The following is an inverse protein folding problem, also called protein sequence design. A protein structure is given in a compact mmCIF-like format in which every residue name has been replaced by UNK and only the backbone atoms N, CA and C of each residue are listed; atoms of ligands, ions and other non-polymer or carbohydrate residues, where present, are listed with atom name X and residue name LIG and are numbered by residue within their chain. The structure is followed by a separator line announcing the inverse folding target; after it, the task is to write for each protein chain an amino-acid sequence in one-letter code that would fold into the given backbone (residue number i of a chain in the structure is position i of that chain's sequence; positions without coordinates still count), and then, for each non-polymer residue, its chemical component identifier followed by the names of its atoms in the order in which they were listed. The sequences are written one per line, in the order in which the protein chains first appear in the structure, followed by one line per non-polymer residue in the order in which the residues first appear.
data_IF_532912839522
#
_entry.id   IF_532912839522
#
_cell.length_a   1.000
_cell.length_b   1.000
_cell.length_c   1.000
_cell.angle_alpha   90.00
_cell.angle_beta   90.00
_cell.angle_gamma   90.00
#
_symmetry.space_group_name_H-M   'P 1'
#
loop_
_entity.id
_entity.type
_entity.pdbx_description
1 polymer ?
#
# COMPACT_ATOMS: atom_id res chain seq x y z
N UNK A 1 -21.96 27.54 -62.81
CA UNK A 1 -20.59 28.03 -62.03
C UNK A 1 -20.00 28.10 -60.62
N UNK A 2 -20.94 28.90 -60.13
CA UNK A 2 -20.69 29.31 -58.66
C UNK A 2 -20.36 28.41 -57.62
N UNK A 3 -21.41 27.54 -58.26
CA UNK A 3 -21.56 26.23 -56.85
C UNK A 3 -20.58 25.23 -57.26
N UNK A 4 -20.06 24.90 -58.94
CA UNK A 4 -18.92 23.94 -58.57
C UNK A 4 -17.35 24.37 -58.01
N UNK A 5 -17.14 25.93 -57.93
CA UNK A 5 -16.23 26.99 -57.06
C UNK A 5 -16.04 26.74 -55.81
N UNK A 6 -17.31 26.49 -55.12
CA UNK A 6 -17.36 26.71 -53.40
C UNK A 6 -16.84 25.05 -53.18
N UNK A 7 -17.72 23.89 -53.92
CA UNK A 7 -17.16 22.56 -54.07
C UNK A 7 -15.58 22.06 -53.96
N UNK A 8 -15.06 22.94 -55.03
CA UNK A 8 -13.32 22.95 -55.37
C UNK A 8 -12.86 23.60 -54.07
N UNK A 9 -13.48 24.88 -53.61
CA UNK A 9 -12.56 25.31 -52.16
C UNK A 9 -12.92 24.27 -50.96
N UNK A 10 -14.10 23.67 -50.91
CA UNK A 10 -14.48 23.11 -49.51
C UNK A 10 -13.26 21.60 -50.14
N UNK A 11 -12.70 21.22 -50.88
CA UNK A 11 -11.75 20.06 -50.98
C UNK A 11 -10.73 20.72 -50.90
N UNK A 12 -10.38 21.87 -51.01
CA UNK A 12 -9.05 22.05 -51.29
C UNK A 12 -8.45 22.37 -49.51
N UNK A 13 -9.86 22.98 -49.03
CA UNK A 13 -9.54 23.54 -47.28
C UNK A 13 -9.48 21.88 -46.52
N UNK A 14 -10.09 20.90 -47.32
CA UNK A 14 -10.12 19.59 -46.29
C UNK A 14 -8.34 19.06 -46.66
N UNK A 15 -8.20 18.55 -48.17
CA UNK A 15 -6.48 18.23 -48.52
C UNK A 15 -5.65 19.09 -47.39
N UNK A 16 -5.69 20.42 -47.46
CA UNK A 16 -4.86 21.22 -46.38
C UNK A 16 -4.85 21.17 -45.01
N UNK A 17 -5.65 20.33 -44.44
CA UNK A 17 -6.16 19.74 -42.84
C UNK A 17 -5.37 18.61 -43.08
N UNK A 18 -5.80 17.51 -43.69
CA UNK A 18 -5.78 16.03 -43.72
C UNK A 18 -4.23 15.42 -43.20
N UNK A 19 -3.26 16.26 -43.74
CA UNK A 19 -1.90 16.17 -43.17
C UNK A 19 -1.62 16.59 -41.70
N UNK A 20 -2.34 17.96 -41.51
CA UNK A 20 -2.15 18.09 -39.96
C UNK A 20 -3.06 16.98 -39.33
N UNK A 21 -3.92 16.44 -39.56
CA UNK A 21 -4.77 15.01 -39.00
C UNK A 21 -4.07 14.28 -39.14
N UNK A 22 -3.47 14.05 -39.87
CA UNK A 22 -2.39 12.41 -40.26
C UNK A 22 -1.41 12.90 -39.22
N UNK A 23 -1.01 13.56 -39.30
CA UNK A 23 0.09 13.78 -37.93
C UNK A 23 -0.12 13.72 -36.85
N UNK A 24 -1.08 14.24 -36.22
CA UNK A 24 -2.01 14.31 -34.87
C UNK A 24 -2.33 12.75 -34.89
N UNK A 25 -2.76 11.87 -35.96
CA UNK A 25 -3.65 10.60 -35.30
C UNK A 25 -2.01 9.48 -34.87
N UNK A 26 -0.95 9.76 -35.84
CA UNK A 26 0.15 9.24 -35.54
C UNK A 26 0.78 9.57 -34.35
N UNK A 27 0.71 10.96 -34.02
CA UNK A 27 1.47 11.25 -32.51
C UNK A 27 0.64 10.48 -31.52
N UNK A 28 -0.95 11.07 -31.46
CA UNK A 28 -1.80 10.21 -30.49
C UNK A 28 -1.36 8.59 -29.99
N UNK A 29 -1.63 7.85 -31.30
CA UNK A 29 -1.38 6.57 -31.52
C UNK A 29 0.34 6.54 -31.05
N UNK A 30 1.21 7.16 -30.84
CA UNK A 30 2.86 7.05 -30.34
C UNK A 30 2.48 7.18 -28.97
N UNK A 31 1.47 8.23 -28.35
CA UNK A 31 1.25 8.51 -27.09
C UNK A 31 0.22 7.42 -26.10
N UNK A 32 -0.58 6.85 -26.90
CA UNK A 32 -1.52 5.50 -26.51
C UNK A 32 -0.25 4.57 -26.21
N UNK A 33 0.83 3.76 -27.29
CA UNK A 33 1.51 2.88 -26.73
C UNK A 33 2.29 3.30 -25.79
N UNK A 34 3.12 4.27 -25.50
CA UNK A 34 3.93 4.96 -24.16
C UNK A 34 3.05 4.85 -23.43
N UNK A 35 1.94 5.40 -23.10
CA UNK A 35 0.68 5.04 -21.90
C UNK A 35 0.43 3.16 -21.71
N UNK A 36 0.02 2.67 -22.77
CA UNK A 36 0.01 1.23 -22.39
C UNK A 36 1.30 0.45 -21.90
N UNK A 37 2.10 0.80 -22.10
CA UNK A 37 3.40 0.26 -21.95
C UNK A 37 3.75 0.54 -20.29
N UNK A 38 3.49 1.94 -20.49
CA UNK A 38 3.75 2.65 -18.39
C UNK A 38 2.66 1.54 -17.58
N UNK A 39 1.48 1.32 -18.20
CA UNK A 39 0.33 0.87 -17.50
C UNK A 39 1.01 -0.87 -16.64
N UNK A 40 1.24 -1.39 -18.22
CA UNK A 40 1.82 -3.20 -17.96
C UNK A 40 2.89 -2.80 -17.19
N UNK A 41 4.19 -2.09 -17.46
CA UNK A 41 5.37 -2.07 -16.43
C UNK A 41 4.66 -1.72 -14.94
N UNK A 42 4.34 -0.37 -14.53
CA UNK A 42 3.23 -0.39 -13.24
C UNK A 42 2.54 -1.84 -12.70
N UNK A 43 2.23 -2.54 -13.34
CA UNK A 43 1.39 -3.94 -13.05
C UNK A 43 2.53 -4.87 -12.72
N UNK A 44 3.43 -4.69 -13.51
CA UNK A 44 4.25 -5.25 -12.71
C UNK A 44 5.30 -5.32 -11.92
N UNK A 45 5.47 -3.82 -11.65
CA UNK A 45 6.17 -3.53 -10.16
C UNK A 45 5.33 -3.81 -9.05
N UNK A 46 3.60 -3.42 -9.27
CA UNK A 46 2.86 -3.98 -7.83
C UNK A 46 3.11 -5.67 -7.85
N UNK A 47 3.48 -6.49 -8.64
CA UNK A 47 2.72 -7.90 -8.45
C UNK A 47 3.95 -7.74 -7.53
N UNK A 48 5.39 -7.76 -8.27
CA UNK A 48 6.69 -8.05 -7.53
C UNK A 48 6.42 -7.62 -6.20
N UNK A 49 5.72 -6.58 -5.86
CA UNK A 49 5.65 -6.01 -4.29
C UNK A 49 4.83 -6.20 -3.74
N UNK A 50 3.49 -6.93 -3.95
CA UNK A 50 2.76 -7.64 -3.60
C UNK A 50 3.47 -8.92 -2.69
N UNK A 51 4.55 -9.77 -3.72
CA UNK A 51 4.59 -11.02 -2.64
C UNK A 51 6.07 -10.49 -2.15
N UNK A 52 6.60 -9.54 -2.02
CA UNK A 52 7.77 -9.01 -1.56
C UNK A 52 7.41 -8.31 -0.16
N UNK A 53 6.27 -7.56 -0.11
CA UNK A 53 5.72 -6.70 0.79
C UNK A 53 5.17 -7.57 2.32
N UNK A 54 4.85 -8.77 1.50
CA UNK A 54 4.47 -10.40 2.12
C UNK A 54 5.37 -10.84 2.99
N UNK A 55 6.51 -11.42 2.40
CA UNK A 55 7.62 -11.68 2.73
C UNK A 55 8.05 -10.77 4.09
N UNK A 56 8.42 -9.50 3.65
CA UNK A 56 8.50 -8.81 4.85
C UNK A 56 8.03 -8.78 5.88
N UNK A 57 6.59 -8.42 5.81
CA UNK A 57 5.58 -8.54 7.29
C UNK A 57 5.60 -9.83 7.36
N UNK A 58 6.16 -10.76 7.36
CA UNK A 58 6.12 -12.19 8.06
C UNK A 58 7.24 -12.24 8.99
N UNK A 59 8.58 -11.97 7.80
CA UNK A 59 9.74 -11.52 9.01
C UNK A 59 9.50 -10.87 9.80
N UNK A 60 9.28 -9.58 9.48
CA UNK A 60 8.63 -8.76 10.52
C UNK A 60 8.16 -9.33 12.30
N UNK A 61 6.87 -9.99 11.37
CA UNK A 61 5.57 -10.94 12.62
C UNK A 61 6.73 -11.81 13.57
N UNK A 62 7.57 -12.66 12.80
CA UNK A 62 8.67 -13.74 13.28
C UNK A 62 10.11 -12.75 14.43
N UNK A 63 10.56 -11.73 13.89
CA UNK A 63 11.68 -11.43 15.06
C UNK A 63 10.43 -10.54 16.03
N UNK A 64 9.26 -9.79 15.46
CA UNK A 64 8.46 -9.82 17.30
C UNK A 64 8.55 -11.01 18.04
N UNK A 65 8.14 -11.92 17.43
CA UNK A 65 8.03 -13.08 18.02
C UNK A 65 9.13 -13.54 19.27
N UNK A 66 10.25 -13.65 18.30
CA UNK A 66 11.65 -13.36 19.13
C UNK A 66 11.93 -12.22 20.29
N UNK A 67 11.27 -10.70 19.99
CA UNK A 67 11.13 -10.33 20.84
C UNK A 67 10.32 -10.57 21.79
N UNK A 68 9.59 -11.47 21.74
CA UNK A 68 8.56 -11.46 22.80
C UNK A 68 8.87 -12.83 23.71
N UNK A 69 9.53 -14.04 22.92
CA UNK A 69 10.73 -15.19 23.30
C UNK A 69 11.57 -14.37 24.32
N UNK A 70 12.22 -13.40 24.13
CA UNK A 70 13.17 -12.76 25.25
C UNK A 70 12.66 -12.18 26.36
N UNK A 71 11.73 -11.46 26.27
CA UNK A 71 11.11 -10.85 27.00
C UNK A 71 10.27 -11.88 28.07
N UNK A 72 10.16 -12.90 27.84
CA UNK A 72 9.24 -13.90 28.46
C UNK A 72 11.18 -14.58 29.51
N UNK A 73 12.40 -14.96 28.72
CA UNK A 73 13.93 -15.06 29.00
C UNK A 73 13.82 -13.96 30.12
N UNK A 74 13.77 -12.55 30.12
CA UNK A 74 14.57 -11.67 31.28
C UNK A 74 13.01 -12.21 32.48
N UNK A 75 11.80 -12.37 32.01
CA UNK A 75 10.99 -12.67 33.53
C UNK A 75 11.37 -13.59 34.47
N UNK A 76 11.76 -14.84 33.62
CA UNK A 76 12.59 -15.95 33.90
C UNK A 76 13.51 -15.97 34.93
N UNK A 77 14.50 -15.04 34.61
CA UNK A 77 15.59 -14.77 34.41
C UNK A 77 15.35 -13.57 36.22
N UNK A 78 14.41 -13.01 35.62
CA UNK A 78 14.28 -12.67 37.05
C UNK A 78 13.90 -13.31 38.27
N UNK A 79 12.55 -13.67 37.94
CA UNK A 79 12.44 -14.72 38.71
C UNK A 79 13.48 -15.75 39.53
N UNK A 80 13.99 -16.39 38.72
CA UNK A 80 15.20 -16.96 39.26
C UNK A 80 16.05 -16.43 40.53
N UNK A 81 16.40 -15.44 40.02
CA UNK A 81 17.01 -14.53 41.22
C UNK A 81 16.36 -14.10 42.33
N UNK A 82 14.65 -13.82 42.22
CA UNK A 82 14.61 -13.79 43.54
C UNK A 82 14.29 -15.21 44.69
N UNK A 83 14.19 -16.06 43.81
CA UNK A 83 14.14 -17.55 44.40
C UNK A 83 15.87 -17.81 44.70
N UNK A 84 16.27 -16.84 44.62
CA UNK A 84 18.09 -17.51 45.00
C UNK A 84 18.99 -18.68 43.89
N UNK A 85 18.31 -18.85 42.56
CA UNK A 85 18.78 -19.92 41.85
C UNK A 85 19.71 -19.43 41.05
N UNK A 86 19.68 -18.04 40.66
CA UNK A 86 21.03 -16.70 40.50
C UNK A 86 21.24 -16.02 41.48
N UNK A 87 22.29 -15.42 40.97
CA UNK A 87 22.63 -13.88 41.50
C UNK A 87 22.24 -12.78 41.00
N UNK A 88 21.45 -11.91 41.69
CA UNK A 88 21.07 -10.59 41.32
C UNK A 88 22.43 -10.35 40.33
N UNK A 89 23.70 -9.72 40.33
CA UNK A 89 24.69 -9.34 39.69
C UNK A 89 24.38 -10.46 38.10
N UNK A 90 24.23 -11.92 38.48
CA UNK A 90 24.17 -12.62 37.20
C UNK A 90 23.12 -12.21 36.31
N UNK A 91 21.76 -11.87 37.18
CA UNK A 91 20.53 -11.91 36.43
C UNK A 91 21.01 -10.54 35.95
N UNK A 92 21.08 -9.37 36.61
CA UNK A 92 21.55 -8.02 35.88
C UNK A 92 22.12 -8.44 34.20
N UNK A 93 23.37 -9.22 34.35
CA UNK A 93 24.24 -9.22 33.20
C UNK A 93 23.39 -9.79 32.09
N UNK A 94 22.68 -10.63 32.70
CA UNK A 94 21.80 -11.65 31.73
C UNK A 94 20.27 -10.70 30.81
N UNK A 95 20.00 -10.19 31.65
CA UNK A 95 18.76 -9.22 31.37
C UNK A 95 19.40 -7.91 30.28
N UNK A 96 20.89 -7.02 30.56
CA UNK A 96 21.24 -6.48 29.64
C UNK A 96 21.11 -6.83 28.33
N UNK A 97 22.39 -8.32 28.47
CA UNK A 97 22.48 -8.92 27.06
C UNK A 97 21.11 -9.10 26.44
N UNK A 98 20.04 -9.30 26.78
CA UNK A 98 18.40 -9.33 26.31
C UNK A 98 18.25 -8.64 26.01
N UNK A 99 18.28 -7.33 26.51
CA UNK A 99 17.75 -5.82 26.13
C UNK A 99 18.57 -5.47 25.15
N UNK A 100 19.89 -5.84 24.92
CA UNK A 100 20.49 -4.91 23.45
C UNK A 100 20.39 -5.54 22.24
N UNK A 101 20.00 -7.41 22.26
CA UNK A 101 19.41 -7.99 21.64
C UNK A 101 18.33 -7.88 21.50
N UNK A 102 16.90 -7.31 22.21
CA UNK A 102 16.17 -6.63 21.63
C UNK A 102 16.08 -5.68 21.34
N UNK A 103 16.59 -4.25 21.04
CA UNK A 103 17.41 -3.28 20.74
C UNK A 103 17.83 -3.02 18.60
N UNK A 104 18.62 -4.46 18.94
CA UNK A 104 18.72 -4.49 17.56
C UNK A 104 18.05 -5.43 16.68
N UNK A 105 17.44 -5.88 17.22
CA UNK A 105 16.12 -6.50 16.33
C UNK A 105 14.86 -5.55 16.14
N UNK A 106 14.52 -4.87 17.10
CA UNK A 106 13.80 -3.44 17.04
C UNK A 106 14.09 -2.47 15.75
N UNK A 107 15.84 -2.34 15.80
CA UNK A 107 15.94 -1.19 14.69
C UNK A 107 15.64 -1.93 13.58
N UNK A 108 16.38 -3.33 13.26
CA UNK A 108 15.57 -4.29 11.87
C UNK A 108 13.85 -3.98 11.54
N UNK A 109 13.16 -4.32 12.57
CA UNK A 109 11.89 -3.57 11.88
C UNK A 109 11.25 -2.71 12.11
N UNK A 110 11.86 -1.99 12.63
CA UNK A 110 11.71 -0.64 12.65
C UNK A 110 12.31 0.02 10.98
N UNK A 111 13.42 -0.03 10.30
CA UNK A 111 13.88 -0.39 9.15
C UNK A 111 13.39 -0.52 8.07
N UNK A 112 12.67 -2.46 8.05
CA UNK A 112 11.83 -2.66 7.15
C UNK A 112 10.37 -2.60 7.07
N UNK A 113 9.92 -1.79 8.23
CA UNK A 113 8.48 -1.15 8.30
C UNK A 113 8.56 0.61 7.33
N UNK A 114 9.43 0.78 7.86
CA UNK A 114 10.11 2.46 6.90
C UNK A 114 10.24 2.28 6.03
N UNK A 115 11.15 1.15 4.65
CA UNK A 115 10.97 0.63 3.61
C UNK A 115 9.73 0.22 2.90
N UNK A 116 8.65 -0.30 4.04
CA UNK A 116 7.41 -1.25 3.14
C UNK A 116 6.56 0.25 2.98
N UNK A 117 6.65 1.10 4.15
CA UNK A 117 5.55 2.39 3.61
C UNK A 117 6.28 3.11 3.12
N UNK A 118 7.47 3.23 2.34
CA UNK A 118 7.66 4.10 1.31
C UNK A 118 7.60 3.67 -0.18
N UNK A 119 7.28 2.34 -0.53
CA UNK A 119 7.44 2.02 -1.53
C UNK A 119 5.54 1.18 -1.10
N UNK A 120 5.36 1.31 -0.59
CA UNK A 120 3.82 1.22 -0.45
C UNK A 120 2.87 2.81 -1.23
N UNK A 121 3.84 3.79 -0.92
CA UNK A 121 2.89 5.02 -1.04
C UNK A 121 3.66 5.62 -2.43
N UNK A 122 4.71 4.98 -2.69
CA UNK A 122 5.37 5.11 -4.38
C UNK A 122 4.41 4.54 -5.23
N UNK A 123 4.31 2.82 -5.14
CA UNK A 123 3.58 2.35 -6.12
C UNK A 123 2.19 2.67 -6.08
N UNK A 124 1.08 3.14 -4.37
CA UNK A 124 -0.22 3.80 -4.73
C UNK A 124 -0.22 4.74 -6.02
N UNK A 125 0.57 5.91 -5.77
CA UNK A 125 0.96 7.14 -6.76
C UNK A 125 0.63 6.36 -7.82
N UNK A 126 1.20 5.72 -8.04
CA UNK A 126 1.43 5.15 -9.55
C UNK A 126 0.16 4.63 -9.98
N UNK A 127 -0.04 3.16 -9.46
CA UNK A 127 -1.60 2.80 -9.21
C UNK A 127 -2.87 3.91 -9.34
N UNK A 128 -2.34 4.84 -8.99
CA UNK A 128 -3.56 6.16 -9.02
C UNK A 128 -3.69 6.45 -10.57
N UNK A 129 -2.42 6.60 -10.97
CA UNK A 129 -2.02 7.42 -12.54
C UNK A 129 -2.83 6.65 -13.71
N UNK A 130 -2.39 5.10 -13.18
CA UNK A 130 -3.17 4.17 -14.83
C UNK A 130 -4.85 4.17 -14.64
N UNK A 131 -5.41 4.76 -13.40
CA UNK A 131 -6.68 4.04 -13.03
C UNK A 131 -6.69 2.95 -12.42
N UNK A 132 -5.81 2.36 -11.89
CA UNK A 132 -5.66 1.01 -11.24
C UNK A 132 -5.77 0.88 -9.90
N UNK A 133 -5.65 2.48 -9.25
CA UNK A 133 -6.71 2.14 -7.77
C UNK A 133 -7.61 1.46 -8.22
N UNK A 134 -7.26 -0.31 -8.03
CA UNK A 134 -8.24 -1.28 -7.75
C UNK A 134 -8.38 -0.64 -5.71
N UNK A 135 -9.82 0.13 -5.93
CA UNK A 135 -10.35 -0.15 -4.66
C UNK A 135 -9.54 -1.27 -3.14
N UNK A 136 -9.55 -0.31 -2.30
CA UNK A 136 -8.73 -0.71 -1.32
C UNK A 136 -9.18 -2.07 -0.90
N UNK A 137 -8.23 -3.28 -0.79
CA UNK A 137 -8.65 -4.31 -0.99
C UNK A 137 -9.95 -4.56 -0.43
N UNK A 138 -10.52 -6.13 -1.21
CA UNK A 138 -11.84 -6.42 -0.45
C UNK A 138 -11.88 -6.57 1.03
N UNK A 139 -10.69 -7.06 1.82
CA UNK A 139 -10.09 -7.61 2.59
C UNK A 139 -9.89 -6.47 3.74
N UNK A 140 -9.26 -5.23 3.14
CA UNK A 140 -9.30 -3.89 4.09
C UNK A 140 -10.49 -3.28 4.14
N UNK A 141 -11.54 -3.18 3.37
CA UNK A 141 -12.49 -2.62 3.46
C UNK A 141 -13.52 -3.19 4.60
N UNK A 142 -13.61 -4.63 4.22
CA UNK A 142 -14.18 -5.47 5.61
C UNK A 142 -13.22 -5.05 6.52
N UNK A 143 -12.04 -5.45 6.77
CA UNK A 143 -11.79 -5.16 8.34
C UNK A 143 -12.03 -3.67 8.72
N UNK A 144 -12.33 -2.57 8.11
CA UNK A 144 -12.74 -1.65 8.34
C UNK A 144 -14.26 -1.58 8.74
N UNK A 145 -15.31 -2.20 7.60
CA UNK A 145 -16.41 -2.68 8.52
C UNK A 145 -16.36 -3.21 9.59
N UNK A 146 -15.31 -4.54 9.99
CA UNK A 146 -15.80 -4.54 11.19
C UNK A 146 -15.53 -3.52 12.02
N UNK A 147 -14.34 -2.98 12.29
CA UNK A 147 -13.53 -1.83 13.01
C UNK A 147 -14.92 -0.63 13.50
N UNK A 148 -15.60 -0.51 11.97
CA UNK A 148 -16.89 0.90 12.18
C UNK A 148 -17.64 -0.21 13.02
N UNK A 149 -18.62 -1.06 12.92
CA UNK A 149 -19.23 -2.16 13.65
C UNK A 149 -19.07 -2.24 15.42
N UNK A 150 -17.20 -2.65 15.25
CA UNK A 150 -16.89 -2.34 17.17
C UNK A 150 -16.73 -1.07 17.55
N UNK A 151 -16.47 -0.14 16.82
CA UNK A 151 -16.68 1.64 17.04
C UNK A 151 -18.10 2.21 17.62
N UNK A 152 -18.91 1.41 16.62
CA UNK A 152 -20.86 1.63 17.02
C UNK A 152 -21.39 1.30 18.52
N UNK A 153 -20.71 -0.11 18.51
CA UNK A 153 -20.94 -0.88 19.82
C UNK A 153 -20.08 -0.69 20.91
N UNK A 154 -19.54 0.14 20.68
CA UNK A 154 -18.32 0.70 21.69
C UNK A 154 -18.72 2.55 22.04
N UNK A 155 -19.61 2.78 21.61
CA UNK A 155 -20.41 3.99 21.64
C UNK A 155 -19.34 5.28 21.14
N UNK A 156 -18.14 4.68 20.46
CA UNK A 156 -17.34 6.32 19.61
C UNK A 156 -18.04 6.69 18.52
N UNK A 157 -18.72 6.14 18.33
CA UNK A 157 -19.75 6.93 17.02
C UNK A 157 -20.80 6.92 16.91
N UNK A 158 -21.75 7.99 17.18
CA UNK A 158 -23.15 8.14 16.79
C UNK A 158 -23.64 7.29 15.61
N UNK A 159 -24.91 6.94 15.23
CA UNK A 159 -26.11 6.21 14.27
C UNK A 159 -25.89 6.79 13.15
N UNK A 160 -25.78 7.84 12.96
CA UNK A 160 -25.87 9.24 11.35
C UNK A 160 -24.17 8.91 11.09
N UNK A 161 -22.80 8.74 12.21
CA UNK A 161 -22.17 8.84 11.46
C UNK A 161 -21.52 7.54 10.66
N UNK A 162 -22.26 6.44 11.80
CA UNK A 162 -21.88 5.42 11.47
C UNK A 162 -22.76 4.78 10.00
N UNK A 163 -23.61 5.17 9.96
CA UNK A 163 -24.47 4.83 8.60
C UNK A 163 -23.91 5.37 7.56
N UNK A 164 -23.67 6.66 7.85
CA UNK A 164 -23.15 7.51 6.68
C UNK A 164 -21.24 6.32 5.98
N UNK A 165 -20.27 6.36 7.24
CA UNK A 165 -19.13 6.11 6.86
C UNK A 165 -19.41 4.75 5.95
N UNK A 166 -20.40 4.01 6.65
CA UNK A 166 -20.53 2.21 6.20
C UNK A 166 -21.23 2.61 4.91
N UNK A 167 -22.46 3.25 4.75
CA UNK A 167 -22.74 3.61 2.84
C UNK A 167 -21.70 4.19 1.97
N UNK A 168 -20.92 4.88 2.48
CA UNK A 168 -19.59 5.30 1.96
C UNK A 168 -18.40 4.01 1.93
N UNK A 169 -17.91 3.00 2.49
CA UNK A 169 -17.52 1.71 2.44
C UNK A 169 -17.85 0.75 1.83
N UNK A 170 -19.48 0.49 1.94
CA UNK A 170 -20.59 -0.48 0.92
C UNK A 170 -20.52 -0.22 -0.15
N UNK A 171 -20.71 1.18 -0.71
CA UNK A 171 -20.87 1.52 -2.09
C UNK A 171 -19.10 1.36 -2.94
N UNK A 172 -17.94 1.79 -2.28
CA UNK A 172 -16.71 1.40 -2.45
C UNK A 172 -16.88 -0.38 -2.59
N UNK A 173 -17.15 -0.94 -1.87
CA UNK A 173 -17.46 -2.48 -2.32
C UNK A 173 -18.70 -2.93 -3.27
N UNK A 174 -18.63 -2.44 -3.89
CA UNK A 174 -20.41 -2.52 -5.17
C UNK A 174 -21.20 -3.50 -4.22
N UNK A 175 -21.52 -3.21 -2.86
CA UNK A 175 -22.69 -3.95 -2.21
C UNK A 175 -23.78 -2.60 -1.52
#
# INVERSE_FOLDING_TARGET
MIYMKEVEELEVLKKKYDEAFRKLDEDLGKAEKMWSEYCAFIEKINDFWIRKSKEIEAEINSLKGIIEFYNNMKIETAINSSIGIISEEEATKRIEVLDKEISNIKSVIDYLSLKLSKYNDAIRKHLSRVGKIKIARKEDLIKKLKMLEEMKKRGEIDEITYIKLRSEIESLLKL
#
